data_IF_340583407864
#
_entry.id   IF_340583407864
#
_cell.length_a   1.000
_cell.length_b   1.000
_cell.length_c   1.000
_cell.angle_alpha   90.00
_cell.angle_beta   90.00
_cell.angle_gamma   90.00
#
_symmetry.space_group_name_H-M   'P 1'
#
loop_
_entity.id
_entity.type
_entity.pdbx_description
1 polymer ?
#
# COMPACT_ATOMS: atom_id res chain seq x y z
N UNK A 1 -18.76 13.94 10.83
CA UNK A 1 -18.20 14.06 9.68
C UNK A 1 -17.24 14.78 9.24
N UNK A 2 -17.15 15.88 9.81
CA UNK A 2 -15.54 17.39 9.09
C UNK A 2 -14.52 16.48 9.64
N UNK A 3 -14.71 15.68 10.83
CA UNK A 3 -13.02 15.18 11.03
C UNK A 3 -12.81 13.92 10.45
N UNK A 4 -13.58 13.32 9.99
CA UNK A 4 -13.28 11.79 9.33
C UNK A 4 -12.42 12.14 7.99
N UNK A 5 -13.71 12.84 7.18
CA UNK A 5 -13.17 13.19 5.59
C UNK A 5 -11.66 13.87 5.92
N UNK A 6 -11.51 14.81 6.79
CA UNK A 6 -9.97 15.49 7.51
C UNK A 6 -9.04 14.50 7.39
N UNK A 7 -9.02 13.32 8.17
CA UNK A 7 -8.20 12.33 8.66
C UNK A 7 -8.15 11.66 7.38
N UNK A 8 -9.40 10.85 6.45
CA UNK A 8 -9.00 10.57 5.32
C UNK A 8 -8.12 11.20 4.38
N UNK A 9 -8.24 12.92 3.86
CA UNK A 9 -7.91 13.28 3.38
C UNK A 9 -5.89 13.62 4.00
N UNK A 10 -6.21 13.56 4.83
CA UNK A 10 -4.71 13.96 5.58
C UNK A 10 -3.79 12.42 5.67
N UNK A 11 -4.55 11.34 5.72
CA UNK A 11 -3.89 9.69 5.14
C UNK A 11 -3.52 9.56 4.01
N UNK A 12 -3.79 10.10 2.97
CA UNK A 12 -4.03 10.13 1.73
C UNK A 12 -3.04 11.00 0.64
N UNK A 13 -2.64 12.00 1.77
CA UNK A 13 -2.12 13.01 1.28
C UNK A 13 -0.47 12.50 1.71
N UNK A 14 -0.58 12.44 3.15
CA UNK A 14 0.55 11.60 3.48
C UNK A 14 1.60 10.66 2.94
N UNK A 15 0.32 9.74 2.16
CA UNK A 15 0.85 8.62 1.39
C UNK A 15 1.52 9.59 0.04
N UNK A 16 1.14 10.14 -0.56
CA UNK A 16 1.87 11.02 -1.80
C UNK A 16 2.58 11.47 -1.80
N UNK A 17 2.45 12.77 -0.80
CA UNK A 17 3.74 13.51 0.07
C UNK A 17 4.88 12.77 0.56
N UNK A 18 4.86 11.65 1.24
CA UNK A 18 6.24 10.70 1.50
C UNK A 18 6.50 10.00 1.31
N UNK A 19 5.77 9.38 0.15
CA UNK A 19 6.00 8.04 -0.46
C UNK A 19 5.80 7.74 -1.42
N UNK A 20 5.57 8.88 -2.57
CA UNK A 20 5.21 8.89 -3.72
C UNK A 20 5.55 10.08 -4.64
N UNK A 21 7.05 9.78 -4.47
CA UNK A 21 7.35 11.64 -5.50
C UNK A 21 7.95 10.98 -6.65
N UNK A 22 8.78 9.61 -6.96
CA UNK A 22 8.79 9.51 -8.34
C UNK A 22 7.99 9.02 -8.60
N UNK A 23 8.04 9.71 -10.20
CA UNK A 23 7.24 9.18 -10.95
C UNK A 23 7.09 7.92 -11.81
N UNK A 24 7.95 6.95 -11.52
CA UNK A 24 7.88 5.58 -11.74
C UNK A 24 7.34 4.98 -10.87
N UNK A 25 7.30 5.22 -9.19
CA UNK A 25 6.63 4.76 -8.36
C UNK A 25 5.73 5.35 -8.78
N UNK A 26 4.78 6.39 -9.01
CA UNK A 26 4.10 6.74 -9.28
C UNK A 26 2.77 6.04 -10.17
N UNK A 27 3.59 5.76 -11.17
CA UNK A 27 3.15 4.95 -12.57
C UNK A 27 3.05 3.50 -12.45
N UNK A 28 3.98 3.07 -11.32
CA UNK A 28 3.67 1.53 -11.02
C UNK A 28 2.50 1.61 -9.88
N UNK A 29 2.45 2.41 -9.16
CA UNK A 29 0.78 2.48 -8.37
C UNK A 29 -0.03 2.74 -9.31
N UNK A 30 0.06 3.31 -10.75
CA UNK A 30 -1.14 3.48 -11.18
C UNK A 30 -1.51 2.36 -12.01
N UNK A 31 -0.51 1.20 -12.40
CA UNK A 31 -0.21 0.20 -12.81
C UNK A 31 -1.25 -1.29 -12.02
N UNK A 32 -0.09 -1.12 -10.69
CA UNK A 32 -0.96 -2.10 -9.54
C UNK A 32 -2.74 -1.12 -9.33
N UNK A 33 -2.91 -0.29 -9.38
CA UNK A 33 -4.39 -0.09 -8.79
C UNK A 33 -5.48 -0.54 -9.78
N UNK A 34 -4.85 -0.79 -11.47
CA UNK A 34 -5.85 -1.32 -12.09
C UNK A 34 -5.86 -3.02 -12.21
N UNK A 35 -4.64 -3.37 -11.86
CA UNK A 35 -4.44 -4.87 -11.60
C UNK A 35 -5.53 -5.15 -10.37
N UNK A 36 -5.38 -4.43 -9.39
CA UNK A 36 -6.00 -4.37 -8.09
C UNK A 36 -7.66 -4.11 -8.42
N UNK A 37 -8.33 -3.26 -9.41
CA UNK A 37 -10.09 -3.11 -9.58
C UNK A 37 -10.04 -4.64 -10.56
N UNK A 38 -8.97 -5.48 -11.44
CA UNK A 38 -8.94 -6.41 -11.77
C UNK A 38 -9.65 -7.36 -11.16
N UNK A 39 -8.73 -7.22 -9.74
CA UNK A 39 -8.63 -8.55 -8.49
C UNK A 39 -9.92 -8.14 -8.05
N UNK A 40 -10.64 -7.13 -7.76
CA UNK A 40 -11.79 -6.71 -7.16
C UNK A 40 -13.02 -7.72 -7.83
N UNK A 41 -13.00 -7.38 -9.27
CA UNK A 41 -13.91 -8.45 -9.79
C UNK A 41 -13.69 -9.53 -10.10
N UNK A 42 -12.45 -10.50 -9.79
CA UNK A 42 -12.01 -11.55 -9.89
C UNK A 42 -12.73 -12.08 -8.43
N UNK A 43 -12.77 -11.47 -7.37
CA UNK A 43 -13.02 -12.06 -6.24
C UNK A 43 -15.02 -12.84 -6.40
N UNK A 44 -15.75 -12.27 -7.15
CA UNK A 44 -16.52 -12.79 -7.51
C UNK A 44 -17.00 -14.24 -8.35
N UNK A 45 -15.55 -14.63 -9.02
CA UNK A 45 -15.65 -15.61 -10.18
C UNK A 45 -14.80 -16.60 -9.42
N UNK A 46 -13.34 -16.53 -9.48
CA UNK A 46 -12.04 -16.74 -9.11
C UNK A 46 -11.18 -16.53 -8.15
N UNK A 47 -11.53 -16.90 -6.65
CA UNK A 47 -10.58 -16.48 -5.67
C UNK A 47 -9.06 -16.99 -5.71
N UNK A 48 -9.15 -17.99 -6.37
CA UNK A 48 -7.57 -18.20 -6.27
C UNK A 48 -6.86 -17.44 -7.41
N UNK A 49 -7.12 -17.03 -8.53
CA UNK A 49 -7.09 -16.17 -10.02
C UNK A 49 -6.96 -14.61 -9.02
N UNK A 50 -8.14 -14.50 -8.24
CA UNK A 50 -7.82 -13.33 -7.48
C UNK A 50 -6.51 -13.09 -6.80
N UNK A 51 -6.32 -13.81 -5.81
CA UNK A 51 -5.35 -14.02 -5.09
C UNK A 51 -3.89 -13.90 -5.43
N UNK A 52 -3.61 -14.62 -6.77
CA UNK A 52 -2.45 -14.19 -7.66
C UNK A 52 -1.99 -13.12 -8.48
N UNK A 53 -2.80 -12.47 -8.94
CA UNK A 53 -3.66 -10.88 -9.79
C UNK A 53 -3.17 -10.07 -8.64
N UNK A 54 -3.63 -10.22 -7.77
CA UNK A 54 -3.73 -9.19 -6.39
C UNK A 54 -2.00 -8.89 -5.98
N UNK A 55 -1.47 -10.80 -5.61
CA UNK A 55 0.20 -10.67 -5.36
C UNK A 55 0.63 -9.88 -6.46
N UNK A 56 0.48 -10.11 -7.89
CA UNK A 56 0.91 -9.37 -9.16
C UNK A 56 0.83 -7.69 -8.76
N UNK A 57 -0.15 -7.09 -8.26
CA UNK A 57 -0.50 -5.90 -7.88
C UNK A 57 0.48 -5.62 -6.68
N UNK A 58 0.38 -6.14 -6.14
CA UNK A 58 1.01 -6.08 -4.48
C UNK A 58 2.70 -5.89 -5.02
N UNK A 59 3.53 -6.94 -6.17
CA UNK A 59 4.47 -7.03 -6.10
C UNK A 59 5.04 -5.62 -6.83
N UNK A 60 4.05 -5.39 -8.35
CA UNK A 60 4.29 -3.93 -8.70
C UNK A 60 4.38 -2.47 -7.92
N UNK A 61 3.54 -2.59 -7.07
CA UNK A 61 3.16 -1.61 -5.86
C UNK A 61 4.70 -0.95 -5.15
N UNK A 62 4.76 -2.72 -4.45
CA UNK A 62 5.96 -2.56 -3.16
C UNK A 62 7.11 -2.44 -4.18
N UNK A 63 7.45 -2.93 -5.53
CA UNK A 63 8.41 -2.24 -6.34
C UNK A 63 8.83 -0.79 -6.20
N UNK A 64 8.04 -0.08 -7.14
CA UNK A 64 7.25 1.19 -6.51
C UNK A 64 8.33 2.60 -5.39
N UNK A 65 7.78 1.14 -4.11
CA UNK A 65 8.45 2.03 -2.36
C UNK A 65 9.60 1.47 -2.31
N UNK A 66 9.95 0.27 -2.45
CA UNK A 66 11.50 -0.08 -2.64
C UNK A 66 12.51 0.03 -3.41
N UNK A 67 12.20 0.82 -4.52
CA UNK A 67 13.68 1.12 -4.79
C UNK A 67 13.19 2.34 -6.09
N UNK A 68 12.49 3.12 -5.68
CA UNK A 68 12.15 4.56 -6.34
C UNK A 68 11.93 5.58 -5.20
N UNK A 69 11.70 5.15 -4.08
CA UNK A 69 11.74 6.30 -2.44
C UNK A 69 12.77 6.21 -2.30
N UNK A 70 13.08 7.38 -1.31
CA UNK A 70 14.35 7.51 -0.37
C UNK A 70 13.90 6.56 0.71
N UNK A 71 14.63 5.86 0.92
CA UNK A 71 14.78 4.84 3.05
C UNK A 71 15.72 5.71 3.74
N UNK A 72 16.28 6.86 3.41
CA UNK A 72 17.08 7.69 4.22
C UNK A 72 16.33 9.15 4.04
N UNK A 73 17.13 10.52 4.39
CA UNK A 73 16.94 11.73 4.36
C UNK A 73 15.82 11.76 2.92
N UNK A 74 14.81 12.32 2.87
CA UNK A 74 14.00 13.29 2.00
C UNK A 74 14.12 14.56 1.90
N UNK A 75 15.13 14.79 0.89
CA UNK A 75 15.43 16.15 0.64
C UNK A 75 14.32 16.78 -0.06
N UNK A 76 13.31 16.38 -0.66
CA UNK A 76 12.09 16.77 -1.28
C UNK A 76 11.37 17.63 0.06
N UNK A 77 10.76 16.60 0.84
CA UNK A 77 10.33 17.24 2.07
C UNK A 77 11.37 17.77 3.48
N UNK A 78 12.43 17.53 3.46
CA UNK A 78 13.13 18.22 3.99
C UNK A 78 13.33 16.74 5.66
N UNK A 79 12.68 16.13 5.36
CA UNK A 79 12.54 14.95 6.57
C UNK A 79 13.16 13.53 6.92
N UNK A 80 13.56 13.43 8.18
CA UNK A 80 14.33 11.87 8.39
C UNK A 80 13.14 10.91 7.88
N UNK A 81 13.63 9.70 7.71
CA UNK A 81 12.85 8.47 7.60
C UNK A 81 12.37 7.88 8.92
N UNK A 82 12.80 8.20 10.21
CA UNK A 82 12.30 8.32 11.49
C UNK A 82 11.18 9.05 11.45
N UNK A 83 11.07 10.18 10.76
CA UNK A 83 10.04 10.72 10.78
C UNK A 83 8.63 10.68 10.13
N UNK A 84 9.00 10.03 8.93
CA UNK A 84 7.77 9.31 7.69
C UNK A 84 7.44 8.09 8.33
N UNK A 85 8.26 7.38 8.80
CA UNK A 85 7.60 6.07 9.70
C UNK A 85 6.69 6.09 10.88
N UNK A 86 7.21 7.20 11.59
CA UNK A 86 6.13 7.83 12.60
C UNK A 86 4.65 8.24 12.72
N UNK A 87 5.18 8.73 11.34
CA UNK A 87 3.25 9.48 11.01
C UNK A 87 2.82 8.09 10.41
N UNK A 88 3.67 7.27 9.82
CA UNK A 88 2.43 6.14 8.67
C UNK A 88 1.36 5.40 9.64
N UNK A 89 -0.04 5.59 9.67
CA UNK A 89 -0.83 5.19 10.37
C UNK A 89 -0.47 3.72 9.55
N UNK A 90 -0.45 3.39 8.49
CA UNK A 90 -0.15 2.08 7.38
C UNK A 90 0.72 1.34 8.31
N UNK A 91 0.87 0.07 7.13
CA UNK A 91 2.29 0.00 7.69
C UNK A 91 3.56 0.14 7.31
N UNK A 92 4.57 0.12 8.39
CA UNK A 92 5.92 0.66 8.67
C UNK A 92 6.79 -0.34 8.06
N UNK A 93 7.85 0.07 6.77
CA UNK A 93 8.65 -0.48 6.19
C UNK A 93 8.77 -1.93 7.12
N UNK A 94 9.25 -2.04 8.56
CA UNK A 94 9.73 -3.24 8.93
C UNK A 94 8.70 -4.45 9.10
N UNK A 95 7.26 -3.30 9.23
CA UNK A 95 6.17 -4.93 9.58
C UNK A 95 5.71 -5.07 7.65
N UNK A 96 5.63 -4.20 6.82
CA UNK A 96 5.70 -4.49 5.18
C UNK A 96 6.84 -5.58 4.92
N UNK A 97 7.69 -5.38 5.28
CA UNK A 97 9.22 -6.56 5.03
C UNK A 97 8.29 -8.05 5.79
N UNK A 98 8.00 -8.03 6.72
CA UNK A 98 7.28 -9.04 7.77
C UNK A 98 6.31 -9.68 6.81
N UNK A 99 5.69 -8.59 6.29
CA UNK A 99 4.14 -9.18 5.41
C UNK A 99 4.92 -9.74 3.88
N UNK A 100 5.71 -9.15 3.80
CA UNK A 100 6.90 -9.96 2.29
C UNK A 100 6.58 -10.87 2.41
N UNK A 101 7.59 -11.51 3.60
CA UNK A 101 8.57 -12.78 3.84
C UNK A 101 7.18 -13.45 4.35
N UNK A 102 6.12 -13.60 4.68
CA UNK A 102 5.17 -14.44 5.13
C UNK A 102 4.40 -14.72 3.90
N UNK A 103 4.16 -13.69 3.40
CA UNK A 103 3.98 -14.34 1.23
C UNK A 103 4.81 -14.81 0.55
N UNK A 104 5.99 -14.51 0.98
CA UNK A 104 6.96 -15.22 0.06
C UNK A 104 7.13 -16.52 0.15
N UNK A 105 6.37 -16.90 1.89
CA UNK A 105 6.71 -18.38 1.88
C UNK A 105 5.37 -19.25 1.81
N UNK A 106 4.43 -18.73 1.25
CA UNK A 106 3.62 -19.63 0.88
C UNK A 106 3.58 -20.88 0.37
N UNK A 107 3.82 -20.34 -1.20
CA UNK A 107 4.57 -21.30 -2.12
C UNK A 107 5.61 -22.02 -1.54
N UNK A 108 6.72 -21.80 -0.36
CA UNK A 108 7.39 -22.73 -0.19
C UNK A 108 6.97 -23.52 1.02
N UNK A 109 5.93 -23.21 1.96
CA UNK A 109 5.09 -24.00 2.66
C UNK A 109 4.25 -25.15 1.89
N UNK A 110 3.32 -24.54 0.64
CA UNK A 110 2.53 -25.80 -0.13
C UNK A 110 3.52 -26.49 -0.91
N UNK A 111 5.01 -26.10 -1.09
CA UNK A 111 5.94 -27.32 -1.88
C UNK A 111 6.18 -28.43 -0.65
N UNK A 112 6.19 -28.25 0.56
CA UNK A 112 6.41 -29.31 1.52
C UNK A 112 5.55 -29.41 2.24
N UNK A 113 4.13 -29.48 2.23
CA UNK A 113 2.65 -29.53 3.04
C UNK A 113 1.93 -28.87 2.03
N UNK A 114 2.06 -29.81 0.98
CA UNK A 114 0.78 -29.60 -0.15
C UNK A 114 -1.23 -29.55 0.22
N UNK A 115 -1.13 -30.63 1.16
CA UNK A 115 -2.03 -30.48 1.88
C UNK A 115 -2.40 -29.21 2.63
N UNK A 116 -1.59 -28.60 3.31
CA UNK A 116 -1.52 -27.70 4.35
C UNK A 116 -2.01 -27.88 5.75
N UNK A 117 -1.99 -29.27 6.20
CA UNK A 117 -2.76 -29.94 7.98
C UNK A 117 -3.95 -30.18 6.93
N UNK A 118 -4.63 -30.32 5.76
CA UNK A 118 -5.56 -30.90 5.04
C UNK A 118 -6.53 -29.95 4.64
N UNK A 119 -6.72 -28.62 5.01
CA UNK A 119 -7.13 -27.32 4.69
C UNK A 119 -7.17 -27.97 2.33
N UNK A 120 -6.15 -28.01 1.98
CA UNK A 120 -6.57 -28.77 0.57
C UNK A 120 -6.85 -30.42 0.42
N UNK A 121 -7.02 -30.47 -0.80
CA UNK A 121 -6.65 -31.73 -1.05
C UNK A 121 -5.58 -31.82 -1.58
N UNK A 122 -4.82 -33.52 -1.80
CA UNK A 122 -4.00 -33.55 -2.35
C UNK A 122 -3.58 -32.80 -4.11
N UNK A 123 -2.75 -31.75 -4.15
CA UNK A 123 -2.88 -31.47 -5.57
C UNK A 123 -2.36 -32.30 -6.82
N UNK A 124 -3.30 -32.68 -7.78
CA UNK A 124 -3.23 -33.69 -8.81
C UNK A 124 -2.38 -33.11 -9.79
N UNK A 125 -2.38 -31.94 -9.78
CA UNK A 125 -1.49 -31.55 -11.25
C UNK A 125 -0.82 -30.03 -10.62
N UNK A 126 0.22 -29.96 -11.18
CA UNK A 126 0.78 -28.56 -11.21
C UNK A 126 0.18 -27.10 -10.87
N UNK A 127 -0.95 -26.84 -11.72
CA UNK A 127 -2.45 -25.97 -11.44
C UNK A 127 -2.88 -25.90 -10.12
N UNK A 128 -3.39 -27.18 -9.87
CA UNK A 128 -4.26 -27.34 -8.29
C UNK A 128 -3.47 -26.27 -7.43
N UNK A 129 -1.75 -26.86 -7.24
CA UNK A 129 -0.63 -26.21 -6.49
C UNK A 129 -0.70 -24.85 -6.62
N UNK A 130 -0.40 -24.08 -7.62
CA UNK A 130 -1.20 -22.47 -7.74
C UNK A 130 -2.20 -22.07 -7.90
N UNK A 131 -3.29 -22.93 -7.65
CA UNK A 131 -4.50 -22.76 -7.39
C UNK A 131 -4.39 -22.14 -5.61
N UNK A 132 -3.71 -23.31 -5.17
CA UNK A 132 -3.73 -23.28 -3.31
C UNK A 132 -2.77 -22.08 -2.97
N UNK A 133 -1.51 -21.99 -3.66
CA UNK A 133 -1.07 -20.93 -3.96
C UNK A 133 -1.77 -19.18 -3.73
N UNK A 134 -2.74 -19.24 -4.90
CA UNK A 134 -3.25 -18.20 -5.10
C UNK A 134 -4.48 -17.41 -3.81
N UNK A 135 -5.00 -19.43 -3.33
CA UNK A 135 -6.11 -19.17 -2.48
C UNK A 135 -5.60 -18.53 -0.92
N UNK A 136 -4.22 -19.10 -0.51
CA UNK A 136 -3.51 -18.42 0.29
C UNK A 136 -2.68 -17.11 0.46
N UNK A 137 -2.19 -16.59 -0.78
CA UNK A 137 -1.91 -15.37 -0.79
C UNK A 137 -2.90 -14.71 -0.84
N UNK A 138 -4.88 -14.61 -1.42
CA UNK A 138 -5.82 -14.04 -0.66
C UNK A 138 -6.21 -14.11 0.32
N UNK A 139 -6.19 -15.20 1.27
CA UNK A 139 -6.21 -15.14 2.95
C UNK A 139 -5.16 -14.11 3.87
N UNK A 140 -3.60 -14.47 3.38
CA UNK A 140 -2.67 -13.86 4.04
C UNK A 140 -3.53 -12.41 3.54
N UNK A 141 -3.38 -11.98 2.68
CA UNK A 141 -3.54 -10.19 2.27
C UNK A 141 -5.42 -9.84 2.96
N UNK A 142 -5.94 -10.32 2.82
CA UNK A 142 -7.28 -10.18 3.73
C UNK A 142 -7.04 -10.49 5.35
N UNK A 143 -6.22 -11.36 5.43
CA UNK A 143 -5.86 -11.52 6.91
C UNK A 143 -4.71 -10.12 7.36
N UNK A 144 -3.94 -9.86 6.88
CA UNK A 144 -3.20 -8.80 7.07
C UNK A 144 -3.71 -7.63 7.25
N UNK A 145 -4.45 -7.39 5.89
CA UNK A 145 -5.45 -6.33 6.48
C UNK A 145 -6.36 -5.73 7.54
N UNK A 146 -6.91 -7.17 8.00
CA UNK A 146 -8.19 -7.42 9.05
C UNK A 146 -7.05 -7.18 10.22
N UNK A 147 -6.21 -7.54 10.07
CA UNK A 147 -5.00 -7.61 11.56
C UNK A 147 -4.90 -6.64 11.58
N UNK A 148 -4.30 -5.56 10.38
CA UNK A 148 -4.11 -3.84 10.58
C UNK A 148 -4.98 -2.99 11.52
N UNK A 149 -6.36 -3.48 11.22
CA UNK A 149 -7.45 -2.53 11.59
C UNK A 149 -8.02 -2.90 12.66
N UNK A 150 -7.81 -4.50 13.09
CA UNK A 150 -8.24 -4.63 14.92
C UNK A 150 -6.48 -4.36 15.54
N UNK A 151 -5.74 -4.18 14.97
CA UNK A 151 -4.66 -3.70 15.71
C UNK A 151 -4.47 -2.22 15.78
N UNK A 152 -4.79 -1.19 15.14
CA UNK A 152 -5.21 -0.05 14.97
C UNK A 152 -6.34 0.71 15.96
N UNK A 153 -7.60 -0.11 16.19
CA UNK A 153 -8.51 -0.13 17.38
C UNK A 153 -7.78 -0.06 18.61
N UNK A 154 -6.88 -0.98 18.94
CA UNK A 154 -6.15 -1.11 20.15
C UNK A 154 -4.85 -0.38 20.38
N UNK A 155 -4.62 0.28 19.33
CA UNK A 155 -3.19 1.22 19.47
C UNK A 155 -3.37 2.83 19.26
N UNK A 156 -4.81 3.23 18.70
CA UNK A 156 -5.45 4.39 18.06
C UNK A 156 -6.09 4.71 18.97
N UNK A 157 -7.53 3.96 17.80
CA UNK A 157 -8.84 4.20 18.29
C UNK A 157 -9.60 3.37 17.36
N UNK A 158 -11.06 3.38 17.34
CA UNK A 158 -11.88 2.41 16.39
C UNK A 158 -12.16 3.49 14.95
N UNK A 159 -12.22 4.79 15.33
CA UNK A 159 -12.68 5.15 13.46
C UNK A 159 -11.43 5.63 12.82
N UNK A 160 -10.13 5.41 13.11
CA UNK A 160 -8.83 5.39 12.68
C UNK A 160 -8.69 4.30 11.87
N UNK A 161 -9.29 2.91 12.56
CA UNK A 161 -9.01 1.42 12.34
C UNK A 161 -9.80 1.61 10.98
N UNK A 162 -11.05 2.03 11.19
CA UNK A 162 -12.08 2.27 9.85
C UNK A 162 -12.01 3.12 8.83
N UNK A 163 -11.46 4.45 9.09
CA UNK A 163 -11.01 5.11 7.75
C UNK A 163 -9.86 4.47 7.20
N UNK A 164 -8.46 3.99 8.44
CA UNK A 164 -7.31 2.97 7.35
C UNK A 164 -7.88 2.02 6.51
N UNK A 165 -9.03 1.43 6.65
CA UNK A 165 -9.74 0.15 5.67
C UNK A 165 -10.75 0.63 4.67
N UNK A 166 -11.20 1.43 5.15
CA UNK A 166 -11.45 2.43 3.85
C UNK A 166 -10.82 2.94 2.36
N UNK A 167 -9.50 3.68 3.23
CA UNK A 167 -8.44 4.23 2.36
C UNK A 167 -8.10 3.20 1.77
N UNK A 168 -7.69 1.80 2.03
CA UNK A 168 -6.76 0.96 1.47
C UNK A 168 -7.65 0.28 0.25
N UNK A 169 -9.35 0.10 0.96
CA UNK A 169 -10.42 -0.41 -0.14
C UNK A 169 -10.52 0.33 -1.36
N UNK A 170 -10.15 1.90 -1.18
CA UNK A 170 -10.46 2.59 -2.14
C UNK A 170 -9.14 3.30 -2.74
N UNK A 171 -8.29 2.64 -2.23
CA UNK A 171 -6.87 3.09 -2.69
C UNK A 171 -6.58 3.25 -3.65
N UNK A 172 -6.77 1.84 -4.85
CA UNK A 172 -6.87 1.61 -6.28
C UNK A 172 -7.45 2.81 -7.09
N UNK A 173 -8.46 3.30 -7.08
CA UNK A 173 -9.24 4.39 -7.14
C UNK A 173 -8.60 5.95 -7.10
N UNK A 174 -7.96 5.89 -5.87
CA UNK A 174 -7.62 7.41 -5.35
C UNK A 174 -6.45 7.45 -6.55
N UNK A 175 -5.29 6.25 -6.46
CA UNK A 175 -4.53 6.05 -7.61
C UNK A 175 -4.91 6.25 -8.60
N UNK A 176 -5.52 5.79 -9.40
CA UNK A 176 -6.13 6.03 -10.80
C UNK A 176 -6.02 7.87 -10.97
N UNK A 177 -6.51 8.16 -9.87
CA UNK A 177 -7.27 9.51 -10.00
C UNK A 177 -5.71 10.69 -9.77
N UNK A 178 -4.93 10.37 -9.43
CA UNK A 178 -3.88 11.04 -9.04
C UNK A 178 -2.82 10.68 -9.93
N UNK A 179 -2.67 9.24 -10.29
CA UNK A 179 -1.53 8.99 -10.93
C UNK A 179 -1.42 9.22 -12.37
N UNK A 180 -2.46 9.02 -13.16
CA UNK A 180 -2.85 9.04 -14.58
C UNK A 180 -2.31 9.73 -15.35
N UNK A 181 -1.44 11.14 -15.03
CA UNK A 181 -0.56 11.87 -15.72
C UNK A 181 0.52 11.42 -15.36
N UNK A 182 1.52 10.75 -14.40
CA UNK A 182 3.03 10.01 -14.17
C UNK A 182 3.66 9.47 -15.28
N UNK A 183 2.95 8.72 -15.90
CA UNK A 183 3.49 7.90 -17.43
C UNK A 183 3.89 9.11 -18.17
N UNK A 184 2.99 10.26 -18.69
CA UNK A 184 3.33 10.77 -19.64
C UNK A 184 4.46 12.08 -18.93
N UNK A 185 4.28 12.23 -17.65
CA UNK A 185 5.30 13.07 -17.20
C UNK A 185 6.54 12.36 -17.17
N UNK A 186 6.60 11.29 -17.03
CA UNK A 186 8.33 10.12 -17.07
C UNK A 186 8.30 10.25 -18.57
N UNK A 187 7.09 10.22 -19.25
CA UNK A 187 7.91 10.28 -20.91
C UNK A 187 8.20 11.38 -21.54
N UNK A 188 8.08 12.60 -20.26
CA UNK A 188 8.84 13.87 -21.07
C UNK A 188 10.48 14.07 -19.93
N UNK A 189 10.96 13.24 -19.02
CA UNK A 189 11.81 13.42 -18.22
C UNK A 189 11.49 13.68 -17.00
N UNK A 190 10.50 13.51 -16.52
CA UNK A 190 10.27 14.46 -15.17
C UNK A 190 10.17 12.82 -14.27
N UNK A 191 11.49 13.43 -13.44
CA UNK A 191 12.08 11.60 -12.54
C UNK A 191 10.83 11.74 -11.28
N UNK A 192 11.23 12.78 -10.69
CA UNK A 192 9.85 13.43 -9.14
C UNK A 192 9.09 14.30 -9.95
N UNK A 193 8.01 14.30 -9.02
CA UNK A 193 6.87 15.36 -9.37
C UNK A 193 7.20 16.84 -8.60
N UNK A 194 6.88 17.88 -9.30
CA UNK A 194 7.11 18.96 -8.42
C UNK A 194 6.57 19.56 -7.57
N UNK A 195 4.90 18.86 -7.63
CA UNK A 195 4.03 19.57 -7.34
C UNK A 195 4.41 18.86 -5.45
N UNK A 196 4.83 17.79 -5.84
CA UNK A 196 4.77 17.38 -3.45
C UNK A 196 5.61 18.86 -3.08
N UNK A 197 5.98 19.49 -3.15
CA UNK A 197 6.39 20.61 -2.57
C UNK A 197 5.15 22.00 -2.13
N UNK A 198 4.51 21.83 -3.15
CA UNK A 198 3.13 22.86 -3.30
C UNK A 198 2.05 22.43 -2.59
N UNK A 199 2.03 20.81 -2.08
CA UNK A 199 1.08 19.82 -1.62
C UNK A 199 1.14 19.87 -0.48
N UNK A 200 2.06 20.53 0.10
CA UNK A 200 2.19 21.21 1.82
C UNK A 200 1.08 21.54 2.53
N UNK A 201 0.14 22.34 1.30
CA UNK A 201 -1.19 23.26 1.66
C UNK A 201 -2.38 22.41 1.10
N UNK A 202 -2.79 21.33 1.12
CA UNK A 202 -3.55 20.24 0.46
C UNK A 202 -3.95 19.59 1.92
N UNK A 203 -4.61 20.14 2.98
CA UNK A 203 -5.58 19.90 3.77
C UNK A 203 -4.85 19.63 5.26
N UNK A 204 -3.56 20.95 5.45
CA UNK A 204 -3.15 21.30 6.59
C UNK A 204 -4.38 22.39 7.09
N UNK A 205 -4.71 22.79 7.87
CA UNK A 205 -4.86 24.25 8.52
C UNK A 205 -3.15 24.94 8.51
N UNK A 206 -3.41 26.37 7.97
CA UNK A 206 -2.05 27.22 8.23
C UNK A 206 -1.93 26.96 9.84
N UNK A 207 -1.81 26.48 11.04
CA UNK A 207 -1.99 26.45 12.01
C UNK A 207 -0.97 24.83 12.36
N UNK A 208 -1.10 24.02 11.57
CA UNK A 208 -0.66 22.79 11.53
C UNK A 208 0.36 22.79 10.81
N UNK A 209 0.92 24.13 9.94
CA UNK A 209 1.90 23.90 8.81
C UNK A 209 2.78 24.69 9.11
N UNK A 210 2.51 25.70 10.36
CA UNK A 210 3.64 26.07 11.67
C UNK A 210 3.80 25.47 12.41
N UNK A 211 3.14 24.69 12.93
CA UNK A 211 3.70 23.41 13.79
C UNK A 211 4.40 22.09 13.22
N UNK A 212 4.50 22.06 12.18
CA UNK A 212 5.33 21.00 11.50
C UNK A 212 6.58 22.23 10.94
N UNK A 213 6.44 22.81 10.65
CA UNK A 213 7.43 23.65 10.18
C UNK A 213 8.38 23.79 11.31
N UNK A 214 7.71 24.41 12.63
CA UNK A 214 8.33 24.23 13.79
C UNK A 214 9.12 22.81 14.62
N UNK A 215 8.46 21.68 13.88
CA UNK A 215 8.98 20.68 14.35
C UNK A 215 10.16 20.42 13.41
N UNK A 216 10.26 20.59 12.66
CA UNK A 216 11.43 20.49 11.54
C UNK A 216 12.85 21.37 12.11
N UNK A 217 12.60 22.16 12.58
CA UNK A 217 13.68 23.12 13.08
C UNK A 217 14.30 22.76 14.74
N UNK A 218 13.98 21.18 15.23
CA UNK A 218 14.62 21.18 16.21
C UNK A 218 15.64 19.79 15.80
#
# INVERSE_FOLDING_TARGET
MASFNKTLQTQRFDDYRYYHQSRINQTLHLISAVIFLVTYALLFKDPALAGLIGWLAMLTRQTGHFFFEPNGYDAVNDVTNEYKESVKVGYNQKRKIVLLLVWGMVPVMLFFFPTLFGLFAEPTSRMDFVRHVGLLWLAVGIGGGLFRVIQLFAIKDVPTGVIWALKVLSDPFHNIALYWKSPLALARGELIDPTIKDASHWGAADDEVEAEEAAHLT
#
